data_IF_646309196933
#
_entry.id   IF_646309196933
#
_cell.length_a   1.000
_cell.length_b   1.000
_cell.length_c   1.000
_cell.angle_alpha   90.00
_cell.angle_beta   90.00
_cell.angle_gamma   90.00
#
_symmetry.space_group_name_H-M   'P 1'
#
loop_
_entity.id
_entity.type
_entity.pdbx_description
1 polymer ?
#
# COMPACT_ATOMS: atom_id res chain seq x y z
N UNK A 1 -18.92 0.62 -11.39
CA UNK A 1 -17.74 1.11 -11.93
C UNK A 1 -17.01 2.39 -10.71
N UNK A 2 -17.95 3.19 -10.34
CA UNK A 2 -17.32 4.68 -10.00
C UNK A 2 -16.73 3.92 -8.64
N UNK A 3 -16.88 2.88 -7.93
CA UNK A 3 -16.23 2.29 -6.77
C UNK A 3 -14.60 2.32 -6.87
N UNK A 4 -14.35 1.26 -8.07
CA UNK A 4 -13.38 0.69 -8.94
C UNK A 4 -13.06 2.32 -9.19
N UNK A 5 -13.10 2.77 -9.90
CA UNK A 5 -12.35 3.83 -9.71
C UNK A 5 -11.62 4.76 -8.66
N UNK A 6 -12.27 4.72 -7.96
CA UNK A 6 -12.25 5.66 -6.67
C UNK A 6 -11.41 5.05 -5.86
N UNK A 7 -11.49 3.81 -6.09
CA UNK A 7 -10.55 2.76 -5.59
C UNK A 7 -8.99 2.68 -6.22
N UNK A 8 -9.06 2.43 -7.53
CA UNK A 8 -7.95 2.79 -8.02
C UNK A 8 -7.16 3.99 -8.15
N UNK A 9 -7.98 5.03 -7.75
CA UNK A 9 -7.35 6.76 -7.58
C UNK A 9 -6.60 6.80 -6.04
N UNK A 10 -7.50 6.03 -5.32
CA UNK A 10 -6.48 6.05 -4.18
C UNK A 10 -5.47 4.84 -4.09
N UNK A 11 -5.34 3.94 -4.70
CA UNK A 11 -4.28 2.80 -4.19
C UNK A 11 -3.29 3.95 -5.33
N UNK A 12 -3.23 4.83 -6.20
CA UNK A 12 -2.11 5.37 -7.15
C UNK A 12 -2.07 6.34 -6.35
N UNK A 13 -2.70 7.15 -5.65
CA UNK A 13 -2.49 8.48 -4.64
C UNK A 13 -1.60 7.57 -3.12
N UNK A 14 -1.44 6.56 -3.08
CA UNK A 14 -0.82 6.26 -1.73
C UNK A 14 0.67 5.26 -2.27
N UNK A 15 0.17 4.58 -3.70
CA UNK A 15 1.36 3.36 -3.80
C UNK A 15 2.52 4.92 -4.62
N UNK A 16 2.03 6.12 -4.87
CA UNK A 16 2.72 7.04 -5.75
C UNK A 16 3.66 8.12 -4.99
N UNK A 17 3.58 8.21 -3.44
CA UNK A 17 4.06 9.28 -2.71
C UNK A 17 4.67 8.30 -1.84
N UNK A 18 4.39 7.23 -2.23
CA UNK A 18 5.25 5.83 -1.46
C UNK A 18 6.56 5.48 -2.24
N UNK A 19 6.41 5.66 -3.39
CA UNK A 19 7.59 5.44 -4.05
C UNK A 19 8.62 7.01 -4.46
N UNK A 20 7.61 7.89 -4.25
CA UNK A 20 8.94 9.02 -4.14
C UNK A 20 9.02 9.17 -2.70
N UNK A 21 8.63 8.74 -1.82
CA UNK A 21 9.40 8.97 -0.22
C UNK A 21 10.77 8.11 -0.10
N UNK A 22 10.39 6.63 -0.92
CA UNK A 22 11.43 5.78 -0.89
C UNK A 22 12.97 6.27 -2.15
N UNK A 23 12.34 6.94 -3.18
CA UNK A 23 13.67 7.36 -3.89
C UNK A 23 14.18 8.75 -3.37
N UNK A 24 13.63 9.29 -2.76
CA UNK A 24 13.75 10.97 -2.42
C UNK A 24 14.12 10.80 -0.69
N UNK A 25 14.34 9.48 -0.30
CA UNK A 25 14.67 9.74 1.14
C UNK A 25 16.32 10.55 1.59
N UNK A 26 17.03 10.43 0.71
CA UNK A 26 17.99 11.52 1.03
C UNK A 26 18.55 12.62 0.00
N UNK A 27 19.15 13.59 0.74
CA UNK A 27 19.76 14.70 -0.43
C UNK A 27 21.37 14.62 0.04
N UNK A 28 21.93 14.84 -1.31
CA UNK A 28 21.74 14.83 -2.57
C UNK A 28 20.79 13.05 -2.93
N UNK A 29 20.46 12.55 -3.77
CA UNK A 29 19.88 11.39 -4.26
C UNK A 29 20.80 10.77 -4.45
N UNK A 30 21.15 9.57 -3.57
CA UNK A 30 22.04 8.60 -4.18
C UNK A 30 21.39 7.26 -4.38
N UNK A 31 21.79 6.49 -5.43
CA UNK A 31 21.38 5.07 -5.86
C UNK A 31 21.72 4.58 -4.22
N UNK A 32 22.99 5.04 -3.68
CA UNK A 32 23.24 4.19 -2.71
C UNK A 32 22.04 4.40 -1.29
N UNK A 33 21.91 3.11 -0.52
CA UNK A 33 21.02 3.09 0.50
C UNK A 33 22.69 3.44 1.24
N UNK A 34 23.29 4.73 1.56
CA UNK A 34 23.93 4.51 3.22
C UNK A 34 23.71 4.34 4.20
N UNK A 35 24.23 3.79 5.34
CA UNK A 35 24.03 3.10 6.75
C UNK A 35 24.69 3.71 7.20
N UNK A 36 24.09 4.40 8.66
CA UNK A 36 25.23 5.22 9.65
C UNK A 36 26.36 5.00 10.20
N UNK A 37 27.36 3.49 9.39
CA UNK A 37 28.12 3.01 10.09
C UNK A 37 29.10 3.03 8.65
N UNK A 38 28.88 3.29 7.13
CA UNK A 38 29.31 3.79 6.61
C UNK A 38 30.30 4.65 6.10
N UNK A 39 31.48 5.00 6.25
CA UNK A 39 32.16 6.08 6.23
C UNK A 39 31.74 6.90 4.73
N UNK A 40 31.67 8.89 5.18
CA UNK A 40 31.21 9.38 3.98
C UNK A 40 29.41 9.50 4.40
N UNK A 41 28.50 8.66 5.44
CA UNK A 41 27.68 9.46 5.31
C UNK A 41 27.30 10.64 5.71
N UNK A 42 28.22 10.96 6.57
CA UNK A 42 28.42 12.78 7.08
C UNK A 42 27.75 13.87 5.97
N UNK A 43 27.81 13.44 4.52
CA UNK A 43 27.84 14.45 3.56
C UNK A 43 26.31 14.16 3.23
N UNK A 44 25.70 13.06 3.68
CA UNK A 44 24.17 13.27 3.16
C UNK A 44 23.60 13.71 4.08
N UNK A 45 22.24 14.19 4.00
CA UNK A 45 20.90 14.37 4.84
C UNK A 45 19.91 13.38 4.35
N UNK A 46 19.72 12.13 5.04
CA UNK A 46 18.94 10.79 5.41
C UNK A 46 17.88 11.19 6.02
N UNK A 47 16.44 10.85 5.75
CA UNK A 47 15.31 10.16 6.80
C UNK A 47 15.79 9.00 7.23
N UNK A 48 15.42 8.74 8.40
CA UNK A 48 15.66 7.59 9.28
C UNK A 48 14.96 6.36 8.80
N UNK A 49 15.56 5.52 8.47
CA UNK A 49 14.92 4.17 7.80
C UNK A 49 13.90 3.76 8.36
N UNK A 50 13.86 3.70 9.80
CA UNK A 50 12.80 3.47 10.72
C UNK A 50 10.99 4.18 10.07
N UNK A 51 11.81 5.50 10.00
CA UNK A 51 10.59 6.47 9.05
C UNK A 51 9.61 5.99 7.59
N UNK A 52 10.69 5.67 7.03
CA UNK A 52 10.21 5.27 5.49
C UNK A 52 9.72 3.65 5.47
N UNK A 53 10.12 2.68 6.56
CA UNK A 53 9.58 1.54 6.30
C UNK A 53 8.82 1.76 7.39
N UNK A 54 7.89 2.55 8.42
CA UNK A 54 6.78 2.87 9.08
C UNK A 54 5.72 3.19 8.15
N UNK A 55 6.26 4.54 7.56
CA UNK A 55 4.89 4.80 6.17
C UNK A 55 4.45 4.14 5.35
N UNK A 56 5.62 3.41 4.71
CA UNK A 56 5.38 2.59 3.65
C UNK A 56 4.32 1.31 4.03
N UNK A 57 4.98 1.15 5.54
CA UNK A 57 4.35 -0.26 5.43
C UNK A 57 3.08 -0.10 6.21
N UNK A 58 2.54 1.27 6.65
CA UNK A 58 0.97 1.57 7.22
C UNK A 58 0.21 2.22 5.79
N UNK A 59 0.64 2.54 4.92
CA UNK A 59 0.16 2.81 3.60
C UNK A 59 -0.51 1.49 2.61
N UNK A 60 0.75 0.14 2.44
CA UNK A 60 0.68 -0.72 1.58
C UNK A 60 -0.67 -1.32 2.62
N UNK A 61 -0.76 -1.27 4.11
CA UNK A 61 -1.73 -2.52 5.04
C UNK A 61 -2.91 -1.51 4.94
N UNK A 62 -3.10 -0.34 4.89
CA UNK A 62 -4.02 0.49 4.45
C UNK A 62 -4.68 0.10 2.88
N UNK A 63 -4.00 0.23 1.60
CA UNK A 63 -4.19 -0.47 0.52
C UNK A 63 -4.69 -1.53 0.86
N UNK A 64 -4.44 -2.40 1.32
CA UNK A 64 -4.77 -3.76 1.66
C UNK A 64 -6.29 -4.48 1.91
N UNK A 65 -6.37 -3.19 3.04
CA UNK A 65 -7.63 -3.65 3.57
C UNK A 65 -8.96 -2.46 3.04
N UNK A 66 -7.94 -1.71 1.96
CA UNK A 66 -9.40 -1.01 0.43
C UNK A 66 -9.35 -2.26 0.03
N UNK A 67 -8.55 -3.02 -0.82
CA UNK A 67 -8.68 -4.03 -1.74
C UNK A 67 -9.45 -5.34 -1.19
N UNK A 68 -9.40 -5.19 0.25
CA UNK A 68 -10.18 -6.31 0.74
C UNK A 68 -11.96 -6.26 1.48
N UNK A 69 -12.11 -4.58 1.11
CA UNK A 69 -13.25 -3.92 1.58
C UNK A 69 -13.91 -3.89 0.04
N UNK A 70 -13.44 -3.96 -0.83
CA UNK A 70 -14.13 -3.82 -2.28
C UNK A 70 -15.24 -4.79 -2.30
N UNK A 71 -14.73 -6.32 -2.03
CA UNK A 71 -14.97 -7.95 -1.83
C UNK A 71 -16.87 -7.58 -1.38
N UNK A 72 -16.48 -6.78 0.03
CA UNK A 72 -17.24 -6.40 0.96
C UNK A 72 -18.29 -5.66 1.28
N UNK A 73 -18.12 -4.44 0.41
CA UNK A 73 -19.55 -3.39 0.06
C UNK A 73 -20.04 -3.49 -0.79
N UNK A 74 -19.38 -4.61 -2.32
CA UNK A 74 -20.28 -4.60 -2.82
C UNK A 74 -21.45 -6.03 -2.72
N UNK A 75 -20.67 -6.80 -2.01
CA UNK A 75 -21.45 -7.58 -1.11
C UNK A 75 -22.68 -7.38 -0.43
N UNK A 76 -22.28 -6.61 0.06
CA UNK A 76 -23.35 -5.97 0.94
C UNK A 76 -24.44 -4.75 0.46
N UNK A 77 -23.94 -4.03 -1.12
CA UNK A 77 -24.80 -3.73 -1.79
C UNK A 77 -26.15 -4.69 -2.71
N UNK A 78 -25.63 -6.39 -2.70
CA UNK A 78 -26.17 -6.65 -3.27
C UNK A 78 -27.37 -7.77 -2.62
N UNK A 79 -28.63 -7.41 -2.90
CA UNK A 79 -29.96 -8.20 -2.44
C UNK A 79 -29.60 -9.42 -2.76
N UNK A 80 -29.10 -10.56 -2.40
CA UNK A 80 -28.57 -11.58 -2.90
C UNK A 80 -29.19 -13.13 -1.23
N UNK A 81 -30.01 -13.98 -1.40
CA UNK A 81 -29.38 -14.81 0.06
C UNK A 81 -28.09 -15.23 0.36
N UNK A 82 -27.79 -15.20 1.55
CA UNK A 82 -26.66 -15.39 2.27
C UNK A 82 -25.75 -16.37 1.91
N UNK A 83 -26.53 -17.74 1.31
CA UNK A 83 -25.56 -18.53 1.03
C UNK A 83 -24.39 -18.07 0.09
N UNK A 84 -25.07 -17.79 -1.23
CA UNK A 84 -23.89 -17.12 -2.10
C UNK A 84 -23.33 -15.86 -1.65
N UNK A 85 -23.78 -15.36 -0.98
CA UNK A 85 -22.95 -14.59 -0.28
C UNK A 85 -21.70 -14.84 0.72
N UNK A 86 -21.92 -15.83 0.70
CA UNK A 86 -20.58 -16.60 1.69
C UNK A 86 -19.46 -17.48 0.24
N UNK A 87 -20.60 -17.63 -0.59
CA UNK A 87 -19.47 -18.56 -1.50
C UNK A 87 -19.08 -17.78 -2.34
N UNK A 88 -19.10 -16.48 -2.94
CA UNK A 88 -18.85 -15.44 -3.53
C UNK A 88 -17.35 -14.88 -2.30
N UNK A 89 -17.59 -14.55 -1.32
CA UNK A 89 -16.36 -13.82 -0.53
C UNK A 89 -15.45 -15.10 -0.18
N UNK A 90 -15.78 -16.77 -0.64
CA UNK A 90 -14.88 -17.36 -0.62
C UNK A 90 -14.21 -17.85 -1.53
N UNK A 91 -14.63 -17.10 -2.73
CA UNK A 91 -14.27 -17.29 -4.27
C UNK A 91 -13.15 -15.63 -4.53
N UNK A 92 -13.24 -14.87 -3.86
CA UNK A 92 -12.81 -13.42 -4.12
C UNK A 92 -11.75 -13.41 -3.31
N UNK A 93 -11.75 -14.20 -2.00
CA UNK A 93 -10.89 -13.80 -0.90
C UNK A 93 -9.70 -15.36 -0.97
N UNK A 94 -9.89 -16.08 -1.72
CA UNK A 94 -8.54 -17.25 -1.52
C UNK A 94 -7.23 -16.57 -2.45
N UNK A 95 -6.49 -16.01 -2.26
CA UNK A 95 -5.38 -15.56 -2.31
C UNK A 95 -4.27 -17.19 -2.63
N UNK A 96 -5.12 -18.21 -2.79
CA UNK A 96 -4.77 -19.93 -2.54
C UNK A 96 -4.92 -20.30 -3.72
N UNK A 97 -3.85 -20.45 -4.74
CA UNK A 97 -3.41 -21.10 -5.64
C UNK A 97 -2.02 -21.33 -5.66
#
# INVERSE_FOLDING_TARGET
>A
MIAIRVTAGVLVAGYLPQMCLIIFHCLPVTALWPYDWQPGVERYSCLAWGIVYSVNSVISLFCDFLLFGIPIAMLRMLRMQRKQKIQLACILLPGIL
#
